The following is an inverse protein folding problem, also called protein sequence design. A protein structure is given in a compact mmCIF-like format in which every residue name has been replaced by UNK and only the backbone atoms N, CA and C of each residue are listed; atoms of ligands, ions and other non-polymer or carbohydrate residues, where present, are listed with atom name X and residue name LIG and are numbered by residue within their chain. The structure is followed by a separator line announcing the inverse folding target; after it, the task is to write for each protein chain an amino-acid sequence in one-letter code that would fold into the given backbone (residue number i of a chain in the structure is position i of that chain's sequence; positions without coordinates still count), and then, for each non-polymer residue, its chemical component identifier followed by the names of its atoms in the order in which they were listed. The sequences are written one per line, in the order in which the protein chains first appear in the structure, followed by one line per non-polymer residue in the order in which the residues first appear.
data_IF_326267846902
#
_entry.id   IF_326267846902
#
_cell.length_a   1.000
_cell.length_b   1.000
_cell.length_c   1.000
_cell.angle_alpha   90.00
_cell.angle_beta   90.00
_cell.angle_gamma   90.00
#
_symmetry.space_group_name_H-M   'P 1'
#
loop_
_entity.id
_entity.type
_entity.pdbx_description
1 polymer ?
#
# COMPACT_ATOMS: atom_id res chain seq x y z
N UNK A 1 -16.66 1.92 1.64
CA UNK A 1 -15.64 3.45 1.10
C UNK A 1 -14.78 3.97 1.92
N UNK A 2 -15.56 4.23 3.23
CA UNK A 2 -14.73 5.44 4.47
C UNK A 2 -13.67 4.24 4.70
N UNK A 3 -13.24 3.12 4.85
CA UNK A 3 -12.59 2.35 4.98
C UNK A 3 -11.35 2.45 4.63
N UNK A 4 -11.59 1.94 3.06
CA UNK A 4 -10.50 2.78 1.80
C UNK A 4 -9.83 3.91 2.22
N UNK A 5 -10.95 5.39 2.31
CA UNK A 5 -10.12 6.00 2.11
C UNK A 5 -9.17 6.20 3.51
N UNK A 6 -9.82 6.16 4.50
CA UNK A 6 -8.66 5.95 5.75
C UNK A 6 -7.50 5.53 5.37
N UNK A 7 -7.76 4.15 5.00
CA UNK A 7 -6.29 3.48 4.20
C UNK A 7 -5.50 4.27 3.43
N UNK A 8 -6.01 4.93 2.65
CA UNK A 8 -5.45 5.81 1.29
C UNK A 8 -4.51 6.92 2.14
N UNK A 9 -5.67 7.18 2.80
CA UNK A 9 -4.95 8.60 3.46
C UNK A 9 -3.71 8.51 4.41
N UNK A 10 -3.65 7.33 5.21
CA UNK A 10 -2.39 7.09 6.07
C UNK A 10 -1.68 6.12 4.89
N UNK A 11 -1.53 5.50 3.51
CA UNK A 11 -0.76 5.21 2.75
C UNK A 11 0.05 5.88 2.00
N UNK A 12 -1.07 7.07 1.82
CA UNK A 12 -0.09 8.54 1.05
C UNK A 12 0.56 9.11 2.11
N UNK A 13 0.14 9.20 3.54
CA UNK A 13 1.23 9.97 4.66
C UNK A 13 2.56 9.16 4.68
N UNK A 14 2.61 7.97 4.46
CA UNK A 14 3.92 6.81 4.44
C UNK A 14 4.83 7.35 2.97
N UNK A 15 3.57 7.54 2.04
CA UNK A 15 5.14 8.01 0.75
C UNK A 15 5.20 9.15 0.57
N UNK A 16 4.50 9.87 1.11
CA UNK A 16 4.84 11.45 1.73
C UNK A 16 6.33 11.06 2.21
N UNK A 17 6.16 10.81 3.55
CA UNK A 17 7.14 10.66 4.35
C UNK A 17 8.37 10.11 3.75
N UNK A 18 8.16 8.94 2.86
CA UNK A 18 9.54 8.18 2.30
C UNK A 18 9.83 9.24 1.26
N UNK A 19 9.08 10.30 0.35
CA UNK A 19 9.49 11.25 -0.44
C UNK A 19 10.32 12.58 0.06
N UNK A 20 9.92 12.60 1.37
CA UNK A 20 10.00 13.84 2.15
C UNK A 20 11.88 13.88 2.57
N UNK A 21 11.84 12.70 3.19
CA UNK A 21 12.91 11.54 3.67
C UNK A 21 14.49 11.30 2.36
N UNK A 22 13.86 11.09 1.13
CA UNK A 22 14.61 10.98 0.30
C UNK A 22 14.91 11.92 -0.39
N UNK A 23 14.13 13.28 -0.66
CA UNK A 23 14.86 14.40 -1.11
C UNK A 23 15.64 15.83 0.03
N UNK A 24 15.61 14.97 1.08
CA UNK A 24 17.17 15.49 2.03
C UNK A 24 17.77 14.62 1.92
N UNK A 25 17.70 13.24 1.87
CA UNK A 25 19.35 12.69 1.94
C UNK A 25 19.86 11.86 0.31
N UNK A 26 18.97 12.07 -0.42
CA UNK A 26 19.16 11.28 -1.82
C UNK A 26 19.76 11.98 -3.21
N UNK A 27 19.88 11.93 -3.88
CA UNK A 27 20.93 12.21 -5.17
C UNK A 27 19.39 12.28 -6.26
N UNK A 28 19.57 12.71 -7.42
CA UNK A 28 18.51 13.29 -8.54
C UNK A 28 18.30 11.77 -8.45
N UNK A 29 19.23 10.49 -8.98
CA UNK A 29 18.44 9.54 -9.72
C UNK A 29 17.78 8.38 -8.47
N UNK A 30 18.19 8.92 -7.20
CA UNK A 30 17.83 8.10 -6.04
C UNK A 30 16.07 8.49 -5.90
N UNK A 31 15.97 9.77 -5.79
CA UNK A 31 14.77 10.78 -5.65
C UNK A 31 13.56 10.11 -6.87
N UNK A 32 13.99 9.98 -7.94
CA UNK A 32 13.27 9.76 -8.75
C UNK A 32 12.79 7.97 -8.62
N UNK A 33 14.00 7.42 -7.75
CA UNK A 33 13.56 5.89 -7.74
C UNK A 33 12.76 5.73 -6.15
N UNK A 34 12.24 6.72 -6.11
CA UNK A 34 11.23 7.10 -4.23
C UNK A 34 10.16 7.13 -4.91
N UNK A 35 10.08 8.13 -5.80
CA UNK A 35 8.74 8.22 -6.49
C UNK A 35 8.26 7.46 -7.45
N UNK A 36 8.70 6.98 -8.01
CA UNK A 36 8.48 5.81 -9.01
C UNK A 36 7.96 4.83 -8.14
N UNK A 37 8.37 4.21 -6.85
CA UNK A 37 8.67 3.51 -5.85
C UNK A 37 6.72 4.00 -5.16
N UNK A 38 7.02 5.42 -4.97
CA UNK A 38 6.05 5.67 -4.27
C UNK A 38 4.37 5.87 -5.42
N UNK A 39 4.52 5.77 -6.49
CA UNK A 39 3.52 5.77 -6.93
C UNK A 39 2.86 4.71 -7.41
N UNK A 40 3.88 3.38 -7.33
CA UNK A 40 3.70 2.08 -7.74
C UNK A 40 3.22 1.62 -6.51
N UNK A 41 3.61 1.75 -5.82
CA UNK A 41 2.98 1.26 -4.22
C UNK A 41 1.74 1.54 -4.12
N UNK A 42 1.29 2.84 -4.01
CA UNK A 42 -0.20 3.48 -4.18
C UNK A 42 -1.33 3.01 -4.99
N UNK A 43 -0.78 2.71 -6.30
CA UNK A 43 -1.83 2.18 -7.16
C UNK A 43 -2.10 0.48 -6.58
N UNK A 44 -0.58 -0.22 -6.12
CA UNK A 44 -1.07 -1.21 -6.36
C UNK A 44 -1.83 -1.35 -5.33
N UNK A 45 -1.73 -0.73 -3.67
CA UNK A 45 -1.77 -1.25 -2.26
C UNK A 45 -3.67 -0.79 -2.67
N UNK A 46 -4.19 0.69 -3.34
CA UNK A 46 -5.06 1.02 -3.49
C UNK A 46 -5.99 0.18 -4.18
N UNK A 47 -5.32 -0.67 -4.94
CA UNK A 47 -6.36 -1.50 -6.07
C UNK A 47 -6.32 -3.18 -4.61
N UNK A 48 -5.65 -3.09 -4.17
CA UNK A 48 -5.56 -4.60 -3.68
C UNK A 48 -6.48 -4.44 -2.37
N UNK A 49 -6.51 -3.54 -1.72
CA UNK A 49 -7.32 -2.89 -0.73
C UNK A 49 -9.07 -2.93 -0.67
N UNK A 50 -9.03 -2.15 -2.13
CA UNK A 50 -10.11 -2.25 -2.18
C UNK A 50 -11.29 -3.06 -2.63
N UNK A 51 -10.13 -4.37 -3.29
CA UNK A 51 -10.13 -5.73 -3.51
C UNK A 51 -10.86 -6.38 -2.53
N UNK A 52 -9.60 -6.76 -1.41
CA UNK A 52 -9.96 -7.14 -0.11
C UNK A 52 -11.52 -6.47 0.69
N UNK A 53 -11.89 -5.02 0.80
CA UNK A 53 -12.66 -4.68 1.26
C UNK A 53 -14.01 -5.20 0.03
N UNK A 54 -14.35 -5.21 -0.46
CA UNK A 54 -15.30 -6.00 -1.41
C UNK A 54 -15.67 -7.57 -0.88
N UNK A 55 -14.98 -8.07 -0.51
CA UNK A 55 -15.12 -9.40 0.56
C UNK A 55 -15.13 -9.73 1.70
N UNK A 56 -15.97 -10.52 2.10
CA UNK A 56 -16.79 -10.84 3.05
C UNK A 56 -15.40 -11.41 4.00
N UNK A 57 -14.64 -10.91 5.50
CA UNK A 57 -13.53 -11.61 6.11
C UNK A 57 -13.85 -13.31 6.66
N UNK A 58 -12.86 -14.15 6.55
CA UNK A 58 -13.25 -15.33 6.93
C UNK A 58 -14.12 -16.16 5.92
N UNK A 59 -14.17 -15.69 4.35
CA UNK A 59 -14.72 -16.48 3.82
C UNK A 59 -13.51 -17.24 2.54
N UNK A 60 -13.68 -18.12 2.28
CA UNK A 60 -12.82 -18.71 0.81
C UNK A 60 -12.51 -17.74 -0.89
N UNK A 61 -13.23 -16.88 -0.66
CA UNK A 61 -13.46 -15.69 -1.77
C UNK A 61 -12.44 -14.57 -1.60
N UNK A 62 -12.24 -14.19 0.06
CA UNK A 62 -11.48 -13.57 0.49
C UNK A 62 -9.98 -13.74 0.84
N UNK A 63 -9.78 -15.18 0.97
CA UNK A 63 -8.65 -15.92 0.99
C UNK A 63 -7.87 -15.66 -0.60
N UNK A 64 -8.71 -16.17 -1.19
CA UNK A 64 -8.28 -16.14 -2.74
C UNK A 64 -7.78 -14.55 -3.23
N UNK A 65 -8.46 -13.41 -2.94
CA UNK A 65 -8.34 -12.52 -3.20
C UNK A 65 -7.32 -11.87 -2.63
N UNK A 66 -6.83 -12.29 -1.24
CA UNK A 66 -6.01 -11.76 -0.36
C UNK A 66 -4.31 -12.44 -1.26
N UNK A 67 -4.18 -13.88 -1.26
CA UNK A 67 -3.54 -14.67 -2.21
C UNK A 67 -3.02 -14.81 -3.52
N UNK A 68 -4.15 -14.02 -4.39
CA UNK A 68 -4.02 -13.59 -5.76
C UNK A 68 -3.16 -11.87 -5.33
N UNK A 69 -4.05 -10.81 -4.69
CA UNK A 69 -2.80 -9.77 -4.47
C UNK A 69 -1.69 -10.34 -4.16
N UNK A 70 -0.84 -11.07 -3.19
CA UNK A 70 -0.04 -11.56 -2.57
C UNK A 70 1.10 -11.69 -4.11
N UNK A 71 0.57 -12.32 -4.61
CA UNK A 71 1.34 -12.78 -6.03
C UNK A 71 1.31 -11.67 -7.17
N UNK A 72 0.00 -10.59 -7.14
CA UNK A 72 0.24 -9.25 -8.03
C UNK A 72 1.85 -8.59 -7.56
N UNK A 73 2.18 -8.54 -5.99
CA UNK A 73 2.49 -7.59 -5.39
C UNK A 73 3.65 -8.41 -5.89
N UNK A 74 4.35 -9.49 -5.84
CA UNK A 74 5.54 -10.39 -6.34
C UNK A 74 5.70 -9.97 -7.81
N UNK A 75 4.64 -10.09 -8.55
CA UNK A 75 4.98 -9.75 -9.89
C UNK A 75 5.62 -8.02 -10.19
N UNK A 76 4.82 -6.82 -9.41
CA UNK A 76 5.02 -5.87 -9.61
C UNK A 76 6.31 -5.61 -9.15
N UNK A 77 6.97 -6.09 -8.18
CA UNK A 77 8.46 -6.37 -7.25
C UNK A 77 9.23 -6.19 -8.78
N UNK A 78 9.20 -7.43 -9.49
CA UNK A 78 10.15 -7.87 -10.22
C UNK A 78 9.84 -6.91 -11.32
N UNK A 79 8.47 -6.52 -12.29
CA UNK A 79 8.15 -5.89 -13.31
C UNK A 79 8.68 -4.46 -13.23
N UNK A 80 8.52 -3.94 -11.88
CA UNK A 80 9.09 -2.97 -11.42
C UNK A 80 11.15 -2.62 -11.85
N UNK A 81 11.72 -3.89 -11.07
CA UNK A 81 12.75 -3.78 -11.03
C UNK A 81 13.60 -4.09 -12.39
N UNK A 82 12.44 -4.45 -13.46
CA UNK A 82 13.04 -4.82 -14.60
C UNK A 82 12.81 -3.33 -15.57
N UNK A 83 11.87 -2.77 -14.76
CA UNK A 83 11.52 -1.62 -15.55
C UNK A 83 12.41 -0.69 -15.11
N UNK A 84 12.81 -0.45 -13.97
CA UNK A 84 13.62 0.82 -14.05
C UNK A 84 15.17 0.30 -14.17
N UNK A 85 15.53 -1.06 -14.07
CA UNK A 85 17.02 -1.36 -14.95
C UNK A 85 17.00 -0.81 -16.47
N UNK A 86 15.82 -1.03 -17.20
CA UNK A 86 15.84 -0.20 -18.24
C UNK A 86 15.97 1.45 -18.08
N UNK A 87 16.01 2.22 -17.21
CA UNK A 87 16.02 3.62 -17.23
C UNK A 87 17.32 4.13 -16.57
N UNK A 88 18.24 4.68 -17.37
CA UNK A 88 19.50 5.12 -16.62
C UNK A 88 19.49 6.17 -15.73
N UNK A 89 18.19 7.11 -15.15
CA UNK A 89 17.85 8.32 -14.66
C UNK A 89 17.36 8.00 -13.30
N UNK A 90 17.19 6.71 -12.96
CA UNK A 90 16.83 6.23 -11.81
C UNK A 90 17.57 5.25 -11.06
N UNK A 91 18.10 4.94 -10.08
CA UNK A 91 18.78 4.06 -9.24
C UNK A 91 17.35 2.99 -8.52
N UNK A 92 18.03 2.01 -9.41
CA UNK A 92 17.38 0.69 -9.31
C UNK A 92 16.95 0.30 -7.83
N UNK A 93 18.31 0.12 -7.28
CA UNK A 93 18.44 0.21 -5.84
C UNK A 93 17.33 0.43 -4.80
N UNK A 94 17.64 2.18 -4.74
CA UNK A 94 16.83 2.66 -4.24
C UNK A 94 15.45 2.26 -4.28
N UNK A 95 14.84 2.57 -5.03
CA UNK A 95 13.88 1.89 -6.21
C UNK A 95 13.03 1.03 -5.60
N UNK A 96 13.88 -0.04 -5.29
CA UNK A 96 13.60 -1.35 -5.43
C UNK A 96 13.32 -1.71 -3.45
N UNK A 97 14.53 -0.74 -2.70
CA UNK A 97 13.91 -1.13 -1.37
C UNK A 97 13.06 0.00 -1.01
N UNK A 98 12.87 0.94 -1.79
CA UNK A 98 11.62 1.61 -1.10
C UNK A 98 10.39 1.11 -1.41
N UNK A 99 10.36 0.56 -2.43
CA UNK A 99 8.84 0.21 -2.81
C UNK A 99 8.62 -1.82 -2.22
N UNK A 100 9.49 -2.59 -1.86
CA UNK A 100 9.40 -3.13 -1.05
C UNK A 100 9.40 -2.67 0.24
N UNK A 101 9.74 -1.57 0.54
CA UNK A 101 9.41 -1.30 2.33
C UNK A 101 8.41 -0.71 2.35
N UNK A 102 7.61 0.11 1.70
CA UNK A 102 6.60 0.46 1.40
C UNK A 102 5.67 -0.58 1.33
N UNK A 103 5.59 -1.70 0.40
CA UNK A 103 4.83 -3.15 0.50
C UNK A 103 4.48 -3.36 1.44
N UNK A 104 5.65 -3.53 2.16
CA UNK A 104 5.80 -4.31 3.42
C UNK A 104 5.04 -3.59 4.52
N UNK A 105 5.01 -2.73 5.03
CA UNK A 105 4.56 -1.44 5.99
C UNK A 105 3.23 -1.47 5.86
N UNK A 106 2.72 -0.88 4.16
CA UNK A 106 1.29 -1.26 4.03
C UNK A 106 0.74 -2.54 4.11
N UNK A 107 1.18 -3.25 3.80
CA UNK A 107 0.40 -5.12 4.00
C UNK A 107 0.57 -5.00 5.87
N UNK A 108 1.22 -4.96 6.38
CA UNK A 108 0.97 -5.03 7.93
C UNK A 108 -0.20 -3.99 8.53
N UNK A 109 -0.36 -2.78 7.63
CA UNK A 109 -1.42 -2.29 7.88
C UNK A 109 -2.58 -2.63 7.35
N UNK A 110 -2.91 -3.52 6.74
CA UNK A 110 -3.86 -4.04 5.97
C UNK A 110 -4.97 -4.57 7.05
N UNK A 111 -4.30 -5.68 7.90
CA UNK A 111 -5.11 -6.37 8.97
C UNK A 111 -5.69 -5.00 9.91
N UNK A 112 -4.86 -4.07 10.46
CA UNK A 112 -5.29 -3.06 11.06
C UNK A 112 -6.63 -2.55 10.65
N UNK A 113 -6.27 -1.73 8.96
CA UNK A 113 -7.37 -1.15 8.60
C UNK A 113 -8.78 -2.08 8.75
N UNK A 114 -8.81 -3.44 8.46
CA UNK A 114 -10.09 -3.71 8.38
C UNK A 114 -10.51 -4.14 9.63
N UNK A 115 -9.48 -4.04 10.93
CA UNK A 115 -10.26 -4.38 12.01
C UNK A 115 -11.00 -3.12 12.57
N UNK A 116 -10.51 -1.67 11.97
CA UNK A 116 -11.39 -0.13 12.20
C UNK A 116 -12.38 -0.24 11.50
N UNK A 117 -13.34 -1.26 10.57
CA UNK A 117 -14.43 -1.12 10.87
C UNK A 117 -15.28 -1.52 11.63
N UNK A 118 -14.98 -2.35 12.58
CA UNK A 118 -15.87 -3.34 13.63
C UNK A 118 -16.67 -2.33 14.80
N UNK A 119 -15.76 -1.64 15.31
CA UNK A 119 -15.78 -0.19 16.64
C UNK A 119 -16.80 0.82 15.95
N UNK A 120 -16.74 1.61 14.91
CA UNK A 120 -17.92 1.91 14.20
C UNK A 120 -19.67 1.76 14.35
N UNK A 121 -19.66 0.37 14.49
CA UNK A 121 -20.99 -0.07 14.60
C UNK A 121 -21.50 -0.78 15.76
N UNK A 122 -20.80 -0.36 16.82
CA UNK A 122 -20.75 -0.89 18.54
C UNK A 122 -21.00 0.51 18.92
N UNK A 123 -20.10 1.75 18.98
CA UNK A 123 -20.65 2.87 19.59
C UNK A 123 -22.24 3.39 18.92
N UNK A 124 -22.51 3.21 17.25
CA UNK A 124 -23.93 3.76 16.97
C UNK A 124 -24.87 2.96 17.97
N UNK A 125 -25.05 1.87 18.46
CA UNK A 125 -25.64 0.96 18.88
C UNK A 125 -26.19 1.53 20.43
N UNK A 126 -24.61 1.56 20.97
CA UNK A 126 -24.95 2.17 22.58
C UNK A 126 -25.80 3.55 22.47
N UNK A 127 -25.49 4.46 21.30
CA UNK A 127 -26.28 5.74 22.02
C UNK A 127 -27.70 5.85 21.42
N UNK A 128 -28.38 4.56 20.65
CA UNK A 128 -29.54 4.22 20.18
C UNK A 128 -30.48 3.75 21.60
N UNK A 129 -29.91 3.38 22.94
CA UNK A 129 -30.37 3.06 23.58
C UNK A 129 -30.19 4.07 24.86
N UNK A 130 -29.82 4.80 25.12
CA UNK A 130 -30.21 5.85 26.21
C UNK A 130 -31.26 7.02 26.32
#
# INVERSE_FOLDING_TARGET
MKRWIRYMAVATGLVLIALGAGWLTLDHPGRNGVLAAGIAALMLQGAAFALLVAQKPGTPAFLAAWGASTLVRGAVVVGFALWVASLERVDTLVGLLTLVALLFVLLLLEPMALRWGGSDATETNGMARE
#
